data_IF_215328748881
#
_entry.id   IF_215328748881
#
_cell.length_a   1.000
_cell.length_b   1.000
_cell.length_c   1.000
_cell.angle_alpha   90.00
_cell.angle_beta   90.00
_cell.angle_gamma   90.00
#
_symmetry.space_group_name_H-M   'P 1'
#
loop_
_entity.id
_entity.type
_entity.pdbx_description
1 polymer ?
#
# COMPACT_ATOMS: atom_id res chain seq x y z
N UNK A 1 32.43 -5.49 9.65
CA UNK A 1 31.39 -4.65 9.70
C UNK A 1 30.20 -4.87 9.33
N UNK A 2 29.23 -5.05 10.63
CA UNK A 2 28.03 -5.32 9.70
C UNK A 2 26.91 -3.85 10.03
N UNK A 3 26.93 -3.38 8.91
CA UNK A 3 25.99 -2.43 8.30
C UNK A 3 24.59 -2.77 9.19
N UNK A 4 24.24 -1.64 10.31
CA UNK A 4 22.85 -1.74 11.01
C UNK A 4 22.15 -0.72 10.35
N UNK A 5 21.14 -1.53 9.06
CA UNK A 5 20.31 -0.52 8.49
C UNK A 5 19.61 -0.44 9.59
N UNK A 6 19.23 0.94 9.72
CA UNK A 6 18.10 1.36 10.79
C UNK A 6 16.87 1.97 9.82
N UNK A 7 16.48 0.35 9.67
CA UNK A 7 14.81 0.87 8.60
C UNK A 7 14.29 1.47 9.89
N UNK A 8 13.20 2.61 9.43
CA UNK A 8 12.57 3.31 10.47
C UNK A 8 11.15 1.82 10.06
N UNK A 9 10.92 1.21 11.37
CA UNK A 9 9.70 -0.06 11.46
C UNK A 9 8.55 1.02 11.36
N UNK A 10 7.89 1.54 10.47
CA UNK A 10 6.33 2.06 10.70
C UNK A 10 5.60 0.90 10.68
N UNK A 11 5.46 0.47 12.19
CA UNK A 11 4.56 -0.86 12.44
C UNK A 11 2.58 -0.32 12.32
N UNK A 12 2.65 -0.10 10.80
CA UNK A 12 1.30 0.34 10.70
C UNK A 12 0.13 -0.50 11.64
N UNK A 13 -0.45 -0.34 12.34
CA UNK A 13 -0.93 -1.37 13.47
C UNK A 13 -2.54 -1.11 12.52
N UNK A 14 -2.38 -0.67 11.51
CA UNK A 14 -4.28 -0.67 10.73
C UNK A 14 -4.70 -1.98 10.38
N UNK A 15 -5.61 -2.46 11.07
CA UNK A 15 -6.22 -4.23 10.47
C UNK A 15 -6.68 -4.43 9.23
N UNK A 16 -6.11 -5.32 9.20
CA UNK A 16 -6.75 -5.35 7.02
C UNK A 16 -7.60 -5.36 7.07
N UNK A 17 -8.70 -5.49 7.66
CA UNK A 17 -10.54 -5.08 7.50
C UNK A 17 -11.08 -3.99 6.86
N UNK A 18 -9.65 -3.19 7.21
CA UNK A 18 -9.91 -1.51 7.30
C UNK A 18 -9.88 -1.09 5.87
N UNK A 19 -8.83 -2.14 5.45
CA UNK A 19 -8.05 -1.52 4.19
C UNK A 19 -8.24 -2.72 2.96
N UNK A 20 -8.71 -4.20 3.21
CA UNK A 20 -9.34 -4.94 1.92
C UNK A 20 -10.02 -4.54 1.02
N UNK A 21 -10.45 -4.95 -0.49
CA UNK A 21 -11.37 -5.06 -1.02
C UNK A 21 -11.79 -6.42 -0.39
N UNK A 22 -13.05 -6.10 -0.72
CA UNK A 22 -14.53 -7.20 -0.31
C UNK A 22 -15.02 -7.64 -1.75
N UNK A 23 -15.36 -8.80 -1.29
CA UNK A 23 -15.73 -9.50 -2.64
C UNK A 23 -15.47 -10.17 -3.65
N UNK A 24 -14.02 -10.71 -3.23
CA UNK A 24 -12.59 -11.23 -4.47
C UNK A 24 -13.38 -12.23 -5.17
N UNK A 25 -12.97 -12.04 -6.39
CA UNK A 25 -13.71 -12.42 -7.43
C UNK A 25 -12.88 -14.09 -7.43
N UNK A 26 -13.80 -15.00 -7.79
CA UNK A 26 -13.97 -16.17 -7.42
C UNK A 26 -14.26 -16.99 -8.64
N UNK A 27 -13.56 -18.15 -8.98
CA UNK A 27 -13.97 -18.65 -10.52
C UNK A 27 -13.92 -20.41 -9.98
N UNK A 28 -14.45 -21.31 -10.43
CA UNK A 28 -14.11 -23.14 -10.76
C UNK A 28 -12.93 -22.87 -11.03
N UNK A 29 -12.41 -24.53 -10.59
CA UNK A 29 -11.03 -25.06 -11.06
C UNK A 29 -11.34 -25.42 -12.54
N UNK A 30 -12.34 -25.63 -12.71
CA UNK A 30 -12.64 -26.59 -14.18
C UNK A 30 -12.82 -25.09 -15.77
N UNK A 31 -12.80 -23.69 -14.92
CA UNK A 31 -12.78 -22.50 -15.66
C UNK A 31 -11.35 -23.14 -16.84
N UNK A 32 -11.64 -22.31 -17.82
CA UNK A 32 -10.27 -21.79 -18.78
C UNK A 32 -9.68 -20.92 -18.81
N UNK A 33 -8.40 -20.86 -19.26
CA UNK A 33 -7.66 -19.31 -18.92
C UNK A 33 -7.96 -18.14 -19.51
N UNK A 34 -9.25 -18.48 -20.86
CA UNK A 34 -10.00 -17.56 -21.47
C UNK A 34 -11.13 -17.15 -20.52
N UNK A 35 -11.60 -18.22 -19.60
CA UNK A 35 -12.71 -17.31 -18.86
C UNK A 35 -12.40 -16.52 -17.60
N UNK A 36 -10.88 -17.03 -17.26
CA UNK A 36 -10.33 -16.33 -16.20
C UNK A 36 -9.82 -14.69 -16.46
N UNK A 37 -9.43 -14.95 -17.96
CA UNK A 37 -8.99 -13.30 -18.67
C UNK A 37 -10.28 -12.39 -18.13
N UNK A 38 -11.16 -13.12 -19.10
CA UNK A 38 -12.48 -12.47 -19.52
C UNK A 38 -12.99 -11.88 -18.25
N UNK A 39 -13.06 -12.63 -16.98
CA UNK A 39 -13.69 -12.32 -15.72
C UNK A 39 -12.59 -10.98 -15.34
N UNK A 40 -11.37 -11.42 -15.22
CA UNK A 40 -10.83 -10.15 -14.72
C UNK A 40 -10.89 -8.95 -15.24
N UNK A 41 -10.99 -8.94 -16.80
CA UNK A 41 -11.16 -7.97 -17.73
C UNK A 41 -12.91 -6.67 -17.20
N UNK A 42 -13.95 -7.61 -17.23
CA UNK A 42 -15.01 -7.31 -16.59
C UNK A 42 -15.30 -7.36 -15.37
N UNK A 43 -14.56 -7.51 -14.45
CA UNK A 43 -14.61 -7.48 -13.04
C UNK A 43 -13.72 -5.87 -12.33
N UNK A 44 -12.68 -5.81 -13.38
CA UNK A 44 -11.63 -4.91 -13.22
C UNK A 44 -10.58 -5.00 -12.50
N UNK A 45 -10.20 -6.36 -12.09
CA UNK A 45 -9.30 -7.18 -11.12
C UNK A 45 -7.87 -7.77 -11.85
N UNK A 46 -6.84 -7.52 -11.22
CA UNK A 46 -5.52 -8.46 -12.16
C UNK A 46 -5.56 -9.75 -11.30
N UNK A 47 -6.69 -10.62 -10.69
CA UNK A 47 -6.14 -11.40 -10.20
C UNK A 47 -7.58 -12.32 -10.01
N UNK A 48 -8.24 -13.45 -10.18
CA UNK A 48 -9.13 -14.11 -9.63
C UNK A 48 -8.71 -15.69 -8.50
N UNK A 49 -9.60 -15.90 -7.47
CA UNK A 49 -9.22 -17.14 -6.68
C UNK A 49 -9.87 -18.21 -7.29
N UNK A 50 -9.41 -19.29 -7.09
CA UNK A 50 -9.53 -20.77 -7.88
C UNK A 50 -10.39 -21.35 -6.39
N UNK A 51 -11.60 -21.71 -6.58
CA UNK A 51 -12.49 -22.89 -5.95
C UNK A 51 -12.42 -23.91 -6.41
N UNK A 52 -12.33 -24.92 -5.52
CA UNK A 52 -12.68 -26.59 -5.79
C UNK A 52 -13.64 -27.18 -4.53
N UNK A 53 -15.01 -27.15 -5.54
CA UNK A 53 -15.97 -27.64 -4.24
C UNK A 53 -16.47 -26.35 -3.25
N UNK A 54 -16.27 -25.47 -3.51
CA UNK A 54 -16.21 -23.99 -2.61
C UNK A 54 -15.16 -23.62 -1.78
N UNK A 55 -13.91 -24.30 -2.07
CA UNK A 55 -12.88 -24.38 -0.95
C UNK A 55 -11.99 -23.89 -2.13
N UNK A 56 -11.40 -22.38 -1.39
CA UNK A 56 -10.57 -21.64 -2.41
C UNK A 56 -8.98 -23.00 -1.83
N UNK A 57 -8.27 -22.74 -3.35
CA UNK A 57 -7.11 -23.34 -3.40
C UNK A 57 -5.81 -23.11 -4.26
N UNK A 58 -6.19 -22.12 -4.79
CA UNK A 58 -5.45 -21.37 -5.97
C UNK A 58 -5.43 -19.79 -5.88
N UNK A 59 -4.79 -19.26 -7.35
CA UNK A 59 -4.77 -17.95 -7.03
C UNK A 59 -4.58 -17.70 -8.98
N UNK A 60 -5.30 -17.43 -9.72
CA UNK A 60 -4.91 -16.81 -11.36
C UNK A 60 -4.38 -15.03 -11.40
N UNK A 61 -3.28 -15.51 -11.96
CA UNK A 61 -2.91 -13.47 -11.99
C UNK A 61 -2.62 -13.00 -13.27
N UNK A 62 -3.07 -11.66 -13.96
CA UNK A 62 -2.48 -11.60 -15.29
C UNK A 62 -0.87 -11.76 -15.74
N UNK A 63 -0.17 -11.62 -14.74
CA UNK A 63 1.09 -12.86 -15.08
C UNK A 63 1.01 -13.59 -15.21
N UNK A 64 0.36 -15.07 -14.36
CA UNK A 64 0.42 -16.18 -14.88
C UNK A 64 -0.13 -16.25 -16.13
N UNK A 65 -1.31 -15.61 -16.71
CA UNK A 65 -2.12 -15.75 -18.44
C UNK A 65 -0.72 -15.25 -19.06
N UNK A 66 0.09 -13.99 -18.79
CA UNK A 66 1.00 -13.64 -19.70
C UNK A 66 2.17 -15.00 -19.79
N UNK A 67 2.78 -15.17 -18.77
CA UNK A 67 3.93 -16.09 -18.73
C UNK A 67 3.85 -17.55 -19.27
N UNK A 68 2.56 -17.97 -18.78
CA UNK A 68 1.95 -19.23 -18.62
C UNK A 68 1.05 -19.54 -19.96
N UNK A 69 0.51 -18.84 -20.76
CA UNK A 69 -0.54 -19.28 -21.95
C UNK A 69 0.15 -18.25 -22.65
N UNK A 70 0.25 -17.06 -22.29
CA UNK A 70 0.35 -16.07 -24.21
C UNK A 70 1.81 -16.49 -24.55
N UNK A 71 2.72 -16.19 -23.41
CA UNK A 71 4.41 -16.35 -23.93
C UNK A 71 4.81 -17.99 -24.18
N UNK A 72 4.04 -19.11 -23.98
CA UNK A 72 3.89 -20.21 -24.96
C UNK A 72 3.12 -20.25 -26.00
N UNK A 73 2.48 -19.71 -26.73
CA UNK A 73 1.63 -19.45 -27.75
C UNK A 73 0.35 -20.37 -27.50
N UNK A 74 0.03 -20.83 -26.50
CA UNK A 74 -1.09 -21.77 -26.02
C UNK A 74 -2.64 -20.54 -26.55
N UNK A 75 -3.68 -21.29 -26.60
CA UNK A 75 -4.94 -21.01 -26.93
C UNK A 75 -5.50 -21.27 -25.66
N UNK A 76 -5.94 -19.94 -25.14
CA UNK A 76 -6.48 -19.78 -23.80
C UNK A 76 -7.81 -20.41 -23.07
N UNK A 77 -8.31 -20.49 -24.69
CA UNK A 77 -10.18 -21.58 -24.23
C UNK A 77 -9.74 -22.92 -24.21
N UNK A 78 -8.31 -23.28 -24.22
CA UNK A 78 -7.83 -24.53 -24.09
C UNK A 78 -6.98 -25.43 -22.67
N UNK A 79 -6.63 -24.15 -22.53
CA UNK A 79 -5.99 -24.42 -21.14
C UNK A 79 -7.12 -23.94 -19.81
N UNK A 80 -6.76 -24.97 -19.00
CA UNK A 80 -7.58 -24.90 -17.55
C UNK A 80 -6.69 -24.09 -16.92
N UNK A 81 -7.54 -23.19 -15.53
CA UNK A 81 -6.63 -22.14 -14.53
C UNK A 81 -5.78 -23.46 -13.54
N UNK A 82 -6.32 -24.50 -13.72
CA UNK A 82 -5.88 -25.81 -12.76
C UNK A 82 -4.47 -25.86 -13.03
N UNK A 83 -3.99 -25.67 -14.43
CA UNK A 83 -2.58 -26.10 -15.32
C UNK A 83 -1.75 -24.80 -14.01
N UNK A 84 -2.20 -23.80 -15.11
CA UNK A 84 -1.76 -22.20 -14.58
C UNK A 84 -1.51 -21.28 -12.91
N UNK A 85 -2.90 -21.83 -12.14
CA UNK A 85 -2.94 -21.33 -10.86
C UNK A 85 -1.94 -21.38 -9.67
N UNK A 86 -1.09 -20.15 -9.32
CA UNK A 86 -0.36 -20.49 -7.70
C UNK A 86 -1.12 -21.35 -6.86
N UNK A 87 -0.33 -22.18 -6.67
CA UNK A 87 -0.94 -23.37 -5.22
C UNK A 87 -0.11 -23.83 -4.56
N UNK A 88 -0.13 -24.00 -2.83
CA UNK A 88 -1.16 -23.51 -2.43
C UNK A 88 -1.56 -22.02 -2.45
N UNK A 89 -2.65 -21.80 -2.50
CA UNK A 89 -3.28 -20.21 -1.98
C UNK A 89 -2.75 -19.66 -0.61
N UNK A 90 -1.83 -18.81 -0.01
CA UNK A 90 -1.24 -18.13 0.38
C UNK A 90 -2.60 -17.03 0.97
N UNK A 91 -2.52 -16.56 2.19
CA UNK A 91 -3.58 -16.15 2.69
C UNK A 91 -3.68 -15.71 4.00
N UNK A 92 -3.99 -14.39 4.64
CA UNK A 92 -3.52 -13.99 6.24
C UNK A 92 -5.08 -13.73 6.71
N UNK A 93 -5.35 -13.42 7.82
CA UNK A 93 -6.09 -13.56 8.61
C UNK A 93 -6.46 -12.12 8.44
N UNK A 94 -7.61 -11.73 9.03
CA UNK A 94 -8.58 -10.39 8.88
C UNK A 94 -8.20 -9.26 10.20
N UNK A 95 -8.02 -10.59 11.05
CA UNK A 95 -7.18 -9.52 12.48
C UNK A 95 -5.59 -9.22 12.59
N UNK A 96 -4.68 -9.64 11.16
CA UNK A 96 -3.97 -8.81 10.88
C UNK A 96 -3.30 -7.62 10.86
N UNK A 97 -2.61 -7.18 10.73
CA UNK A 97 -2.24 -5.85 10.49
C UNK A 97 -1.43 -5.43 8.76
N UNK A 98 -1.37 -4.12 8.25
CA UNK A 98 -1.13 -3.64 7.27
C UNK A 98 0.74 -4.17 6.98
N UNK A 99 1.25 -4.30 8.05
CA UNK A 99 2.56 -4.29 8.34
C UNK A 99 2.86 -5.97 8.29
N UNK A 100 1.71 -6.68 9.14
CA UNK A 100 2.26 -8.08 8.66
C UNK A 100 1.55 -8.92 7.46
N UNK A 101 0.74 -8.10 6.56
CA UNK A 101 0.24 -8.23 4.81
C UNK A 101 1.52 -8.17 4.35
N UNK A 102 2.68 -6.82 4.00
CA UNK A 102 3.72 -6.73 3.86
C UNK A 102 4.84 -7.33 4.51
N UNK A 103 5.06 -8.13 4.78
CA UNK A 103 5.74 -9.18 5.88
C UNK A 103 5.85 -9.74 4.87
N UNK A 104 4.31 -10.74 4.98
CA UNK A 104 4.03 -12.21 4.24
C UNK A 104 4.07 -11.56 2.79
N UNK A 105 4.17 -10.49 2.16
CA UNK A 105 4.21 -10.24 0.88
C UNK A 105 5.66 -10.64 0.22
N UNK A 106 6.52 -9.99 0.93
CA UNK A 106 8.16 -9.97 0.83
C UNK A 106 8.27 -11.54 1.25
N UNK A 107 8.24 -11.88 2.15
CA UNK A 107 8.14 -13.70 2.11
C UNK A 107 8.23 -14.61 1.68
N UNK A 108 7.50 -14.24 0.49
CA UNK A 108 6.25 -15.43 0.05
C UNK A 108 6.59 -15.03 -1.60
N UNK A 109 7.15 -13.81 -1.66
CA UNK A 109 7.36 -12.84 -3.41
C UNK A 109 6.12 -12.69 -4.05
N UNK A 110 4.71 -12.54 -3.20
CA UNK A 110 3.40 -11.98 -3.70
C UNK A 110 3.19 -11.10 -3.71
N UNK A 111 2.22 -10.22 -4.39
CA UNK A 111 2.00 -8.93 -4.48
C UNK A 111 0.58 -8.64 -3.82
N UNK A 112 -0.35 -10.03 -3.98
CA UNK A 112 -1.74 -9.68 -3.26
C UNK A 112 -1.61 -10.89 -2.48
N UNK A 113 -2.56 -10.64 -1.29
CA UNK A 113 -3.15 -11.72 -0.36
C UNK A 113 -4.74 -12.10 0.01
N UNK A 114 -5.05 -12.89 -0.82
CA UNK A 114 -6.60 -13.11 -0.07
C UNK A 114 -6.76 -13.42 1.84
N UNK A 115 -7.61 -12.64 1.71
CA UNK A 115 -7.88 -12.48 3.10
C UNK A 115 -8.98 -13.70 3.64
N UNK A 116 -9.04 -14.31 5.18
CA UNK A 116 -9.46 -15.12 5.40
C UNK A 116 -10.11 -14.66 6.87
N UNK A 117 -11.23 -15.10 7.17
CA UNK A 117 -11.75 -15.15 8.02
C UNK A 117 -11.65 -16.33 9.36
N UNK A 118 -11.97 -16.66 10.15
CA UNK A 118 -12.21 -17.57 11.50
C UNK A 118 -12.40 -18.82 11.10
N UNK A 119 -13.27 -18.75 10.16
CA UNK A 119 -13.96 -19.96 8.86
C UNK A 119 -12.98 -20.38 7.82
N UNK A 120 -12.15 -19.68 7.55
CA UNK A 120 -11.39 -19.96 6.95
C UNK A 120 -12.02 -19.59 5.13
N UNK A 121 -12.83 -19.00 5.08
CA UNK A 121 -13.53 -18.36 4.11
C UNK A 121 -12.32 -16.72 3.71
N UNK A 122 -12.86 -17.10 2.48
CA UNK A 122 -12.19 -15.89 1.76
C UNK A 122 -12.93 -14.78 2.14
N UNK A 123 -13.33 -13.78 2.18
CA UNK A 123 -13.61 -12.52 2.69
C UNK A 123 -13.03 -10.99 2.30
N UNK A 124 -12.14 -11.29 1.85
CA UNK A 124 -11.58 -9.94 1.14
C UNK A 124 -10.09 -10.53 0.13
N UNK A 125 -9.49 -9.58 -0.40
CA UNK A 125 -7.92 -9.63 -0.94
C UNK A 125 -7.47 -7.97 -0.66
N UNK A 126 -6.27 -8.21 -0.55
CA UNK A 126 -5.36 -6.84 -0.19
C UNK A 126 -4.03 -7.15 -1.22
N UNK A 127 -3.76 -6.26 -1.86
CA UNK A 127 -2.26 -5.77 -2.94
C UNK A 127 -1.25 -4.88 -1.83
N UNK A 128 -0.13 -4.73 -2.88
CA UNK A 128 0.96 -3.81 -2.84
C UNK A 128 0.23 -2.55 -2.68
N UNK A 129 -0.59 -2.23 -3.39
CA UNK A 129 -1.16 -0.99 -3.75
C UNK A 129 -1.94 -0.66 -2.63
N UNK A 130 -3.10 -1.38 -2.48
CA UNK A 130 -3.75 -0.79 -1.14
C UNK A 130 -3.09 -0.47 0.36
N UNK A 131 -1.66 -1.09 0.35
CA UNK A 131 -0.75 -1.05 1.32
C UNK A 131 0.38 0.26 1.05
N UNK A 132 0.50 0.42 -0.13
CA UNK A 132 0.89 1.91 -0.41
C UNK A 132 0.03 2.97 0.18
N UNK A 133 -1.27 3.14 -0.46
CA UNK A 133 -2.20 3.83 -0.04
C UNK A 133 -2.04 4.30 1.23
N UNK A 134 -2.18 3.65 1.77
CA UNK A 134 -2.70 3.63 3.67
C UNK A 134 -1.15 4.48 4.09
N UNK A 135 0.06 3.83 3.85
CA UNK A 135 1.37 5.17 3.56
C UNK A 135 1.51 5.85 3.36
N UNK A 136 1.08 6.54 2.13
CA UNK A 136 0.64 7.62 1.58
C UNK A 136 0.01 8.84 2.45
N UNK A 137 -0.86 8.09 3.16
CA UNK A 137 -2.33 9.01 3.83
C UNK A 137 -1.56 9.13 5.24
N UNK A 138 -0.99 8.17 5.87
CA UNK A 138 0.07 8.66 7.02
C UNK A 138 0.81 9.60 6.89
N UNK A 139 1.65 9.61 5.91
CA UNK A 139 2.74 10.71 5.05
C UNK A 139 2.17 11.67 5.34
N UNK A 140 1.38 12.10 4.19
CA UNK A 140 0.81 13.00 4.54
C UNK A 140 0.01 13.88 5.22
N UNK A 141 -0.45 13.37 6.72
CA UNK A 141 -0.48 13.91 7.58
C UNK A 141 0.13 13.93 8.64
N UNK A 142 1.83 13.45 9.15
CA UNK A 142 2.64 14.03 9.41
C UNK A 142 3.21 14.92 8.80
N UNK A 143 2.92 15.38 7.44
CA UNK A 143 3.96 16.21 6.70
C UNK A 143 2.95 17.49 7.50
N UNK A 144 2.14 17.25 7.58
CA UNK A 144 0.60 18.35 8.19
C UNK A 144 1.34 18.34 9.51
N UNK A 145 1.36 17.51 10.49
CA UNK A 145 1.44 17.60 11.66
C UNK A 145 3.18 18.60 11.88
N UNK A 146 4.04 18.70 10.69
CA UNK A 146 5.59 19.06 11.40
C UNK A 146 5.10 20.18 10.68
N UNK A 147 4.28 20.41 9.88
CA UNK A 147 3.92 21.84 9.16
C UNK A 147 3.66 22.79 10.36
N UNK A 148 2.00 22.34 11.07
CA UNK A 148 1.74 22.97 12.19
C UNK A 148 2.67 23.34 13.26
N UNK A 149 3.80 21.94 13.50
CA UNK A 149 4.87 22.48 14.82
C UNK A 149 6.05 23.21 14.88
N UNK A 150 6.28 23.77 13.02
CA UNK A 150 7.44 24.55 11.97
C UNK A 150 6.27 26.17 12.77
N UNK A 151 5.16 26.30 12.77
CA UNK A 151 4.89 27.85 13.08
C UNK A 151 5.09 28.21 14.64
N UNK A 152 5.61 27.01 14.81
CA UNK A 152 6.00 27.50 16.66
C UNK A 152 7.34 27.28 16.86
N UNK A 153 7.96 27.64 16.24
CA UNK A 153 9.35 27.49 16.27
C UNK A 153 9.91 28.91 16.16
N UNK A 154 10.07 29.50 17.44
CA UNK A 154 10.56 30.81 17.92
C UNK A 154 11.99 30.42 17.26
N UNK A 155 12.62 30.94 16.35
CA UNK A 155 13.96 30.93 15.49
C UNK A 155 15.18 32.23 16.66
N UNK A 156 15.84 31.27 17.40
CA UNK A 156 17.09 32.34 17.78
C UNK A 156 17.93 32.70 16.90
N UNK A 157 18.38 33.78 16.69
CA UNK A 157 19.33 34.41 15.47
C UNK A 157 19.27 35.84 15.40
N UNK A 158 20.01 35.79 14.24
CA UNK A 158 19.90 37.45 13.49
C UNK A 158 19.52 38.30 12.42
N UNK A 159 18.64 38.69 12.83
CA UNK A 159 17.43 39.69 11.85
C UNK A 159 17.89 39.89 10.89
N UNK A 160 17.86 39.33 9.25
CA UNK A 160 18.54 39.57 7.58
C UNK A 160 18.28 40.95 7.61
N UNK A 161 17.26 41.99 8.23
CA UNK A 161 17.35 43.45 8.18
C UNK A 161 17.83 44.04 8.98
N UNK A 162 18.01 43.97 10.01
CA UNK A 162 18.71 45.07 11.11
C UNK A 162 20.03 44.20 11.75
N UNK A 163 20.27 43.30 11.22
CA UNK A 163 21.41 42.31 12.09
C UNK A 163 21.78 42.31 13.57
N UNK A 164 20.72 42.39 14.33
CA UNK A 164 20.75 42.39 15.42
C UNK A 164 20.44 40.97 15.84
N UNK A 165 20.55 40.32 16.79
CA UNK A 165 20.39 39.24 17.63
C UNK A 165 18.70 39.26 18.41
N UNK A 166 18.05 38.52 17.98
CA UNK A 166 16.61 38.20 18.43
C UNK A 166 16.30 36.76 18.75
N UNK A 167 15.65 36.66 20.12
CA UNK A 167 15.19 35.34 20.22
C UNK A 167 13.59 35.28 20.03
N UNK A 168 12.72 35.63 18.97
CA UNK A 168 11.42 36.20 18.80
C UNK A 168 11.85 36.08 16.78
N UNK A 169 12.59 35.31 16.36
CA UNK A 169 12.22 35.73 14.57
C UNK A 169 11.23 34.81 13.87
N UNK A 170 10.46 35.39 13.24
CA UNK A 170 9.70 34.91 11.42
C UNK A 170 10.39 35.16 10.58
N UNK A 171 9.87 34.26 9.82
CA UNK A 171 10.19 33.93 8.24
C UNK A 171 9.00 34.40 7.54
N UNK A 172 9.52 35.53 6.72
CA UNK A 172 8.59 36.64 6.48
C UNK A 172 9.19 36.60 4.76
N UNK A 173 8.43 36.04 3.59
CA UNK A 173 8.90 36.01 1.75
C UNK A 173 10.87 35.94 1.64
N UNK A 174 10.32 34.73 2.69
CA UNK A 174 11.95 33.88 2.72
C UNK A 174 13.09 34.78 3.84
N UNK A 175 12.88 35.46 4.49
CA UNK A 175 13.90 36.66 5.19
C UNK A 175 13.43 36.43 7.12
N UNK A 176 14.33 35.92 7.68
CA UNK A 176 14.43 36.23 8.79
C UNK A 176 14.19 37.40 9.38
N UNK A 177 13.08 37.77 9.68
CA UNK A 177 12.81 39.05 10.70
C UNK A 177 12.54 39.25 12.53
N UNK A 178 13.35 39.79 13.07
CA UNK A 178 12.63 40.49 14.66
C UNK A 178 11.60 41.31 14.59
N UNK A 179 10.50 41.20 15.60
CA UNK A 179 9.44 41.73 16.12
C UNK A 179 9.21 43.01 15.28
N UNK A 180 10.36 44.05 15.75
CA UNK A 180 10.29 45.26 15.21
C UNK A 180 10.50 45.53 13.66
N UNK A 181 11.06 45.04 13.21
CA UNK A 181 11.79 44.98 11.48
C UNK A 181 10.78 44.26 10.93
N UNK A 182 9.44 43.68 11.59
CA UNK A 182 7.82 43.10 10.94
C UNK A 182 7.02 44.19 11.21
N UNK A 183 6.82 44.94 12.73
CA UNK A 183 5.90 46.22 12.70
C UNK A 183 6.14 46.98 11.52
N UNK A 184 7.50 47.65 11.10
CA UNK A 184 7.91 48.56 10.08
C UNK A 184 7.63 48.06 8.95
N UNK A 185 6.89 46.92 8.35
CA UNK A 185 6.32 46.40 7.33
C UNK A 185 5.17 46.24 7.54
N UNK A 186 4.22 46.41 8.37
CA UNK A 186 3.11 46.35 8.57
C UNK A 186 2.43 44.69 8.66
N UNK A 187 3.42 43.36 8.66
CA UNK A 187 2.90 42.69 8.82
C UNK A 187 3.08 42.01 10.23
N UNK A 188 1.66 41.84 10.38
CA UNK A 188 1.31 40.91 11.77
C UNK A 188 1.22 39.63 11.91
#
# INVERSE_FOLDING_TARGET
MKKTSNAIRFETRVPLREVMKTNPVMIDIEATAAKAAKTMCEEEVGSVIILRHNKPIGIVTEEDLACKVVAKDLKPSTVHVNDIMSTPLITVSAEKTVGDAARMMVKHKVRRLPIIDEHKTVIGIVTVRDLLTVSNELNELLTDLVEINREELVEQGMCNRCSQMSDDLKRVDNVMLCPRCREEENIT
#
